data_IF_386163296165
#
_entry.id   IF_386163296165
#
_cell.length_a   1.000
_cell.length_b   1.000
_cell.length_c   1.000
_cell.angle_alpha   90.00
_cell.angle_beta   90.00
_cell.angle_gamma   90.00
#
_symmetry.space_group_name_H-M   'P 1'
#
loop_
_entity.id
_entity.type
_entity.pdbx_description
1 polymer ?
#
# COMPACT_ATOMS: atom_id res chain seq x y z
N UNK A 1 -12.18 17.95 -5.01
CA UNK A 1 -11.40 17.72 -5.96
C UNK A 1 -12.54 16.95 -7.03
N UNK A 2 -12.53 17.16 -8.31
CA UNK A 2 -13.74 16.75 -9.26
C UNK A 2 -13.25 15.84 -9.82
N UNK A 3 -14.19 14.80 -10.46
CA UNK A 3 -13.46 13.37 -10.68
C UNK A 3 -13.93 13.87 -12.93
N UNK A 4 -12.76 13.91 -13.71
CA UNK A 4 -13.08 14.49 -14.56
C UNK A 4 -13.76 13.45 -15.55
N UNK A 5 -12.83 12.04 -15.73
CA UNK A 5 -13.33 10.67 -16.09
C UNK A 5 -13.14 9.53 -15.48
N UNK A 6 -13.94 8.46 -15.80
CA UNK A 6 -13.49 7.44 -15.23
C UNK A 6 -12.92 6.13 -16.49
N UNK A 7 -12.00 5.39 -16.05
CA UNK A 7 -11.33 4.00 -16.92
C UNK A 7 -11.43 3.27 -16.30
N UNK A 8 -12.16 2.05 -17.20
CA UNK A 8 -12.00 0.82 -17.04
C UNK A 8 -11.02 -0.14 -16.86
N UNK A 9 -10.79 -0.71 -15.36
CA UNK A 9 -9.77 -1.47 -15.22
C UNK A 9 -10.73 -2.76 -15.71
N UNK A 10 -9.89 -4.04 -16.42
CA UNK A 10 -10.41 -4.96 -16.92
C UNK A 10 -9.39 -6.09 -16.44
N UNK A 11 -10.03 -7.32 -15.88
CA UNK A 11 -9.38 -7.75 -15.33
C UNK A 11 -9.53 -9.21 -15.70
N UNK A 12 -8.78 -10.60 -15.85
CA UNK A 12 -9.16 -11.51 -16.40
C UNK A 12 -9.80 -12.82 -15.66
N UNK A 13 -10.75 -13.48 -16.21
CA UNK A 13 -11.83 -14.34 -15.67
C UNK A 13 -11.45 -14.83 -14.43
N UNK A 14 -10.27 -15.26 -14.05
CA UNK A 14 -10.09 -15.84 -12.96
C UNK A 14 -9.86 -14.63 -11.79
N UNK A 15 -9.27 -13.73 -12.00
CA UNK A 15 -9.28 -12.79 -10.77
C UNK A 15 -10.47 -12.14 -10.45
N UNK A 16 -11.68 -12.27 -11.91
CA UNK A 16 -13.12 -11.71 -11.33
C UNK A 16 -13.76 -13.03 -10.43
N UNK A 17 -13.53 -14.47 -10.93
CA UNK A 17 -14.31 -15.65 -10.18
C UNK A 17 -13.75 -15.49 -8.53
N UNK A 18 -12.51 -15.08 -8.34
CA UNK A 18 -11.47 -15.20 -7.26
C UNK A 18 -12.40 -13.86 -6.12
N UNK A 19 -12.77 -12.63 -7.40
CA UNK A 19 -13.15 -11.61 -6.94
C UNK A 19 -11.63 -10.51 -6.18
N UNK A 20 -10.80 -11.29 -6.64
CA UNK A 20 -9.64 -10.23 -5.96
C UNK A 20 -9.42 -8.71 -7.23
N UNK A 21 -10.37 -8.72 -7.86
CA UNK A 21 -10.90 -7.15 -8.77
C UNK A 21 -11.50 -5.89 -8.07
N UNK A 22 -12.08 -6.36 -6.46
CA UNK A 22 -12.81 -6.08 -6.12
C UNK A 22 -11.84 -5.16 -5.16
N UNK A 23 -11.12 -5.62 -4.31
CA UNK A 23 -10.60 -5.23 -3.27
C UNK A 23 -9.01 -4.96 -3.74
N UNK A 24 -8.95 -3.77 -4.58
CA UNK A 24 -7.68 -2.91 -4.78
C UNK A 24 -7.16 -2.04 -3.45
N UNK A 25 -5.86 -2.29 -3.44
CA UNK A 25 -5.36 -1.65 -2.13
C UNK A 25 -4.48 -0.01 -3.06
N UNK A 26 -3.47 -0.87 -3.72
CA UNK A 26 -2.25 -0.38 -4.33
C UNK A 26 -2.19 -0.09 -5.69
N UNK A 27 -1.51 1.24 -6.21
CA UNK A 27 -1.92 1.44 -7.46
C UNK A 27 -0.34 1.75 -8.23
N UNK A 28 0.58 1.61 -9.15
CA UNK A 28 1.22 2.47 -9.80
C UNK A 28 1.46 2.32 -11.08
N UNK A 29 1.75 3.61 -11.94
CA UNK A 29 1.71 3.62 -13.47
C UNK A 29 3.00 3.14 -14.07
N UNK A 30 3.29 3.09 -15.21
CA UNK A 30 4.01 2.39 -15.95
C UNK A 30 3.88 3.41 -17.30
N UNK A 31 5.08 2.97 -18.47
CA UNK A 31 4.98 3.72 -19.75
C UNK A 31 4.23 2.95 -20.68
N UNK A 32 3.81 1.30 -20.20
CA UNK A 32 2.60 0.41 -20.87
C UNK A 32 1.47 0.26 -20.06
N UNK A 33 1.08 1.00 -18.73
CA UNK A 33 -0.27 0.91 -18.14
C UNK A 33 -0.14 0.82 -16.33
N UNK A 34 -1.16 -0.25 -15.50
CA UNK A 34 -0.39 0.21 -14.30
C UNK A 34 -0.18 -0.97 -13.56
N UNK A 35 0.51 -1.09 -12.29
CA UNK A 35 0.60 -2.06 -11.24
C UNK A 35 -0.16 -2.11 -10.51
N UNK A 36 -1.18 -3.27 -10.10
CA UNK A 36 -2.06 -3.09 -9.46
C UNK A 36 -1.28 -3.90 -7.98
N UNK A 37 -2.44 -3.92 -6.40
CA UNK A 37 -2.21 -5.44 -6.10
C UNK A 37 -3.83 -4.96 -4.69
N UNK A 38 -3.64 -5.93 -4.06
CA UNK A 38 -4.68 -6.28 -3.34
C UNK A 38 -4.58 -6.66 -2.15
N UNK A 39 -5.04 -7.09 -1.20
CA UNK A 39 -5.49 -7.56 0.06
C UNK A 39 -5.58 -9.06 -0.15
N UNK A 40 -6.24 -10.13 -0.12
CA UNK A 40 -6.58 -11.27 -0.44
C UNK A 40 -6.15 -12.50 -0.66
N UNK A 41 -4.59 -11.76 -1.66
CA UNK A 41 -3.32 -12.58 -2.41
C UNK A 41 -2.08 -12.32 -2.19
N UNK A 42 -1.05 -13.34 -2.35
CA UNK A 42 0.46 -12.57 -2.82
C UNK A 42 0.69 -12.27 -4.12
N UNK A 43 -0.43 -11.52 -5.11
CA UNK A 43 0.40 -11.51 -6.34
C UNK A 43 0.27 -9.96 -6.41
N UNK A 44 1.10 -9.46 -7.65
CA UNK A 44 1.28 -8.17 -8.15
C UNK A 44 0.38 -8.22 -9.18
N UNK A 45 -0.28 -7.31 -10.48
CA UNK A 45 -1.12 -7.68 -11.05
C UNK A 45 -0.36 -6.08 -12.11
N UNK A 46 0.05 -6.79 -13.83
CA UNK A 46 -0.16 -5.58 -14.53
C UNK A 46 -1.15 -5.62 -15.50
N UNK A 47 -2.14 -3.93 -16.05
CA UNK A 47 -2.49 -4.34 -16.93
C UNK A 47 -2.19 -3.13 -17.74
N UNK A 48 -2.40 -3.42 -19.30
CA UNK A 48 -1.56 -2.93 -20.09
C UNK A 48 -2.64 -1.76 -20.60
N UNK A 49 -2.57 -0.44 -20.71
CA UNK A 49 -2.95 0.41 -21.67
C UNK A 49 -3.70 0.51 -22.66
N UNK A 50 -4.47 0.02 -23.73
CA UNK A 50 -5.16 -0.67 -24.43
C UNK A 50 -6.63 -0.01 -24.70
N UNK A 51 -6.44 1.01 -25.86
CA UNK A 51 -8.05 1.87 -26.71
C UNK A 51 -8.63 2.36 -25.76
N UNK A 52 -8.28 2.83 -24.63
CA UNK A 52 -8.62 4.06 -23.68
C UNK A 52 -9.16 3.75 -22.34
N UNK A 53 -8.70 1.74 -22.54
CA UNK A 53 -8.87 1.60 -20.87
C UNK A 53 -7.36 0.74 -20.67
N UNK A 54 -7.68 0.16 -19.07
CA UNK A 54 -6.26 -0.95 -18.79
C UNK A 54 -6.95 -2.24 -18.80
N UNK A 55 -5.74 -3.17 -19.50
CA UNK A 55 -6.86 -4.57 -19.51
C UNK A 55 -5.45 -5.28 -20.05
N UNK A 56 -5.76 -6.51 -20.37
CA UNK A 56 -4.58 -7.40 -20.68
C UNK A 56 -3.37 -7.91 -19.09
N UNK A 57 -4.27 -8.37 -18.85
CA UNK A 57 -3.86 -8.51 -17.46
C UNK A 57 -2.87 -9.60 -17.24
N UNK A 58 -1.32 -9.46 -16.42
CA UNK A 58 -0.60 -10.13 -16.22
C UNK A 58 -0.38 -10.46 -14.89
N UNK A 59 -0.23 -11.52 -14.35
CA UNK A 59 -0.47 -12.03 -12.72
C UNK A 59 0.96 -11.97 -12.46
N UNK A 60 1.82 -11.26 -11.33
CA UNK A 60 2.86 -12.07 -10.99
C UNK A 60 2.68 -12.48 -9.49
N UNK A 61 3.64 -13.62 -9.30
CA UNK A 61 3.27 -14.18 -7.38
C UNK A 61 4.67 -13.80 -7.15
N UNK A 62 4.60 -13.46 -6.01
CA UNK A 62 5.35 -13.01 -5.48
C UNK A 62 6.71 -14.29 -5.19
N UNK A 63 6.20 -15.34 -4.92
CA UNK A 63 6.73 -16.64 -4.57
C UNK A 63 7.66 -16.95 -5.76
N UNK A 64 7.20 -16.83 -7.04
CA UNK A 64 8.43 -16.58 -8.09
C UNK A 64 9.45 -16.04 -8.44
N UNK A 65 9.39 -15.28 -7.19
CA UNK A 65 10.79 -14.42 -7.41
C UNK A 65 11.83 -14.39 -5.79
N UNK A 66 11.09 -14.58 -4.88
CA UNK A 66 11.40 -14.34 -3.23
C UNK A 66 10.77 -15.86 -2.61
N UNK A 67 11.30 -16.10 -1.07
CA UNK A 67 11.01 -16.78 -0.38
C UNK A 67 9.93 -16.14 0.56
N UNK A 68 8.56 -16.83 0.64
CA UNK A 68 7.34 -15.87 1.32
C UNK A 68 7.75 -17.02 2.73
N UNK A 69 7.78 -16.33 3.84
CA UNK A 69 7.40 -16.97 5.28
C UNK A 69 6.85 -17.81 5.42
N UNK A 70 5.35 -17.72 4.67
CA UNK A 70 4.09 -18.20 5.06
C UNK A 70 3.85 -19.24 4.01
N UNK A 71 4.91 -19.28 2.86
CA UNK A 71 4.16 -20.08 1.79
C UNK A 71 3.71 -19.04 0.37
N UNK A 72 3.18 -20.14 -0.45
CA UNK A 72 2.58 -19.04 -2.37
C UNK A 72 1.34 -18.67 -1.71
N UNK A 73 0.80 -19.24 -0.90
CA UNK A 73 -1.21 -19.48 -1.24
C UNK A 73 -1.51 -18.95 -0.17
N UNK A 74 -0.60 -18.19 1.23
CA UNK A 74 -1.44 -17.50 2.06
C UNK A 74 -0.82 -16.05 1.40
N UNK A 75 -2.36 -15.24 1.52
CA UNK A 75 -2.02 -13.67 1.52
C UNK A 75 -1.45 -12.94 1.64
N UNK A 76 -0.96 -12.01 1.17
CA UNK A 76 0.01 -11.13 1.82
C UNK A 76 -0.04 -9.50 2.34
N UNK A 77 -1.61 -9.32 2.41
CA UNK A 77 -2.03 -8.02 2.60
C UNK A 77 -1.31 -6.47 1.61
N UNK A 78 -1.08 -7.03 0.37
CA UNK A 78 -0.36 -5.96 -0.14
C UNK A 78 -0.99 -4.35 -0.40
N UNK A 79 -0.61 -3.58 0.56
CA UNK A 79 -1.05 -2.63 0.86
C UNK A 79 -0.71 -1.60 -0.26
N UNK A 80 0.82 -1.45 -0.04
CA UNK A 80 1.69 -0.68 -0.83
C UNK A 80 2.53 -1.10 -1.88
N UNK A 81 2.34 -0.22 -3.06
CA UNK A 81 3.70 -0.51 -4.21
C UNK A 81 4.34 0.67 -4.58
N UNK A 82 5.51 0.51 -4.71
CA UNK A 82 6.35 1.87 -5.38
C UNK A 82 7.53 1.15 -6.28
N UNK A 83 7.82 2.63 -7.04
CA UNK A 83 8.11 2.34 -9.05
C UNK A 83 9.19 3.38 -8.89
N UNK A 84 10.80 2.80 -9.00
CA UNK A 84 11.83 3.56 -9.20
C UNK A 84 12.69 3.23 -9.57
N UNK A 85 13.74 3.68 -10.05
CA UNK A 85 15.05 2.87 -10.80
C UNK A 85 15.10 1.35 -11.49
N UNK A 86 13.69 1.22 -12.17
CA UNK A 86 14.05 0.08 -12.35
C UNK A 86 13.31 -1.09 -11.86
N UNK A 87 12.46 -0.92 -10.50
CA UNK A 87 12.68 -1.41 -9.60
C UNK A 87 11.20 -1.01 -8.87
N UNK A 88 10.11 -2.64 -9.22
CA UNK A 88 9.51 -2.93 -7.80
C UNK A 88 9.21 -3.07 -6.61
N UNK A 89 8.57 -2.02 -6.04
CA UNK A 89 8.57 -2.27 -4.34
C UNK A 89 7.11 -2.57 -3.94
N UNK A 90 7.39 -3.61 -3.63
CA UNK A 90 6.05 -3.85 -2.82
C UNK A 90 5.83 -4.20 -0.98
N UNK A 91 5.25 -4.12 -0.53
CA UNK A 91 5.23 -3.88 0.97
C UNK A 91 3.47 -4.38 1.68
N UNK A 92 3.73 -5.60 2.46
CA UNK A 92 2.79 -5.81 2.80
C UNK A 92 2.10 -4.91 4.31
N UNK A 93 0.94 -5.22 5.05
CA UNK A 93 0.40 -4.49 5.79
C UNK A 93 1.23 -4.54 7.36
N UNK A 94 2.05 -5.25 7.04
CA UNK A 94 2.67 -5.78 8.82
C UNK A 94 2.23 -5.72 9.70
N UNK A 95 0.36 -5.66 9.78
CA UNK A 95 -0.55 -5.75 10.72
C UNK A 95 -1.00 -6.82 11.47
N UNK A 96 -1.13 -7.06 12.59
CA UNK A 96 -2.42 -8.04 12.81
C UNK A 96 -3.74 -8.04 12.98
N UNK A 97 -4.48 -8.97 12.49
CA UNK A 97 -5.41 -9.12 12.14
C UNK A 97 -6.76 -9.77 13.25
N UNK A 98 -7.90 -8.54 13.23
CA UNK A 98 -8.80 -9.23 14.81
C UNK A 98 -9.73 -9.55 13.43
N UNK A 99 -10.34 -10.78 13.96
CA UNK A 99 -11.31 -11.74 13.32
C UNK A 99 -12.74 -11.20 13.45
N UNK A 100 -13.26 -10.74 11.92
CA UNK A 100 -14.58 -10.20 11.86
C UNK A 100 -15.68 -11.22 12.23
N UNK A 101 -16.68 -10.53 12.93
CA UNK A 101 -17.91 -11.46 12.96
C UNK A 101 -18.80 -11.24 11.64
N UNK A 102 -19.21 -12.50 10.97
CA UNK A 102 -19.51 -12.97 9.93
C UNK A 102 -21.07 -13.60 10.00
N UNK A 103 -22.04 -13.06 9.04
CA UNK A 103 -23.39 -12.90 9.14
C UNK A 103 -23.84 -14.52 9.30
N UNK A 104 -24.30 -14.46 10.08
CA UNK A 104 -25.22 -16.22 10.18
C UNK A 104 -24.25 -17.31 10.98
N UNK A 105 -23.16 -16.25 11.63
CA UNK A 105 -22.71 -16.90 13.12
C UNK A 105 -23.80 -16.86 14.35
N UNK A 106 -24.04 -18.02 15.35
CA UNK A 106 -24.35 -17.97 16.42
C UNK A 106 -23.77 -16.71 17.42
N UNK A 107 -24.20 -16.36 18.10
CA UNK A 107 -24.11 -15.31 18.95
C UNK A 107 -22.59 -15.66 19.96
N UNK A 108 -22.49 -16.85 20.25
CA UNK A 108 -21.26 -17.07 20.91
C UNK A 108 -19.94 -17.41 19.98
N UNK A 109 -20.24 -17.71 18.90
CA UNK A 109 -19.35 -17.65 18.03
C UNK A 109 -18.59 -16.50 17.03
N UNK A 110 -20.03 -15.19 17.17
CA UNK A 110 -19.59 -14.19 16.98
C UNK A 110 -18.83 -13.60 17.94
N UNK A 111 -19.01 -13.52 19.13
CA UNK A 111 -18.25 -13.05 20.47
C UNK A 111 -16.82 -13.61 20.50
N UNK A 112 -16.97 -14.70 20.34
CA UNK A 112 -15.52 -15.69 20.51
C UNK A 112 -14.33 -14.70 19.35
N UNK A 113 -14.84 -14.51 17.94
CA UNK A 113 -14.31 -14.40 16.83
C UNK A 113 -13.85 -12.99 17.07
N UNK A 114 -14.40 -11.73 17.61
CA UNK A 114 -14.39 -10.06 18.26
C UNK A 114 -12.83 -10.51 19.17
N UNK A 115 -12.80 -11.47 20.01
CA UNK A 115 -11.52 -11.54 20.86
C UNK A 115 -10.49 -12.75 20.36
N UNK A 116 -10.63 -12.89 18.69
CA UNK A 116 -9.63 -13.55 17.90
C UNK A 116 -8.56 -12.35 17.42
N UNK A 117 -7.08 -12.52 17.80
CA UNK A 117 -6.01 -11.44 17.16
C UNK A 117 -5.16 -12.64 16.15
N UNK A 118 -5.04 -12.44 14.93
CA UNK A 118 -4.30 -13.63 14.35
C UNK A 118 -3.02 -12.57 13.61
N UNK A 119 -1.96 -13.47 13.45
CA UNK A 119 -0.95 -12.95 12.64
C UNK A 119 -0.48 -13.95 11.51
N UNK A 120 -0.79 -13.08 10.18
CA UNK A 120 0.16 -13.75 9.12
C UNK A 120 0.96 -13.62 8.69
N UNK A 121 2.07 -14.33 8.55
CA UNK A 121 3.29 -14.20 8.06
C UNK A 121 3.34 -13.36 6.83
N UNK A 122 3.10 -13.32 5.86
CA UNK A 122 2.82 -13.14 4.70
C UNK A 122 2.97 -11.33 4.48
N UNK A 123 2.45 -10.81 5.41
CA UNK A 123 1.49 -9.58 5.95
C UNK A 123 3.17 -8.40 6.57
N UNK A 124 3.61 -9.51 6.81
CA UNK A 124 5.09 -8.74 7.14
C UNK A 124 6.45 -8.74 6.29
N UNK A 125 6.06 -8.38 4.93
CA UNK A 125 7.18 -8.31 4.05
C UNK A 125 7.57 -6.84 3.72
N UNK A 126 8.56 -6.40 3.04
CA UNK A 126 9.03 -5.48 2.08
C UNK A 126 9.50 -6.50 0.79
N UNK A 127 9.40 -6.53 -0.35
CA UNK A 127 9.85 -7.23 -1.32
C UNK A 127 10.31 -5.94 -2.53
N UNK A 128 11.59 -6.16 -3.09
CA UNK A 128 11.58 -5.46 -4.36
C UNK A 128 12.57 -6.36 -5.23
N UNK A 129 11.60 -6.10 -6.10
CA UNK A 129 11.83 -6.63 -7.53
C UNK A 129 12.45 -5.95 -8.96
N UNK A 130 13.73 -6.60 -9.10
CA UNK A 130 14.08 -6.11 -10.34
C UNK A 130 13.06 -5.95 -12.02
N UNK A 131 12.50 -4.79 -12.36
CA UNK A 131 11.81 -4.94 -13.83
C UNK A 131 12.57 -4.53 -14.94
N UNK A 132 12.25 -5.20 -15.80
CA UNK A 132 12.58 -5.66 -16.91
C UNK A 132 11.87 -4.93 -18.16
N UNK A 133 11.52 -3.70 -18.45
CA UNK A 133 9.97 -3.09 -19.03
C UNK A 133 9.10 -3.46 -18.07
N UNK A 134 7.91 -3.98 -18.19
CA UNK A 134 6.57 -3.96 -17.26
C UNK A 134 6.76 -5.37 -17.00
N UNK A 135 7.78 -5.83 -16.57
CA UNK A 135 7.92 -7.79 -16.15
C UNK A 135 8.68 -7.78 -15.05
N UNK A 136 8.94 -8.40 -14.16
CA UNK A 136 9.66 -8.44 -12.49
C UNK A 136 10.00 -9.98 -12.92
N UNK A 137 11.58 -9.72 -12.86
CA UNK A 137 12.55 -10.74 -12.86
C UNK A 137 13.05 -11.14 -11.39
N UNK A 138 13.53 -12.51 -11.72
CA UNK A 138 14.46 -13.00 -10.59
C UNK A 138 15.88 -12.16 -10.27
N UNK A 139 16.51 -12.17 -11.71
CA UNK A 139 17.55 -11.43 -12.18
C UNK A 139 17.62 -10.04 -12.91
N UNK A 140 18.40 -9.31 -13.09
CA UNK A 140 18.65 -8.54 -14.29
C UNK A 140 20.13 -7.33 -13.95
N UNK A 141 20.98 -8.87 -14.59
CA UNK A 141 22.60 -7.86 -14.25
C UNK A 141 22.80 -7.87 -12.58
N UNK A 142 23.55 -6.75 -12.32
CA UNK A 142 23.55 -6.81 -10.44
C UNK A 142 22.46 -6.71 -10.01
N UNK A 143 21.29 -6.50 -10.15
CA UNK A 143 19.80 -6.44 -9.75
C UNK A 143 19.33 -7.90 -9.51
N UNK A 144 18.73 -8.60 -8.27
CA UNK A 144 18.41 -9.28 -7.70
C UNK A 144 16.98 -8.43 -7.05
N UNK A 145 15.69 -9.85 -6.92
CA UNK A 145 14.94 -10.05 -6.39
C UNK A 145 15.00 -10.16 -4.56
N UNK A 146 14.48 -9.80 -3.79
CA UNK A 146 15.20 -9.53 -2.56
C UNK A 146 13.78 -8.91 -1.86
N UNK A 147 13.97 -9.89 -0.32
CA UNK A 147 12.80 -9.40 0.57
C UNK A 147 13.26 -9.28 2.05
N UNK A 148 12.79 -8.31 2.68
CA UNK A 148 12.88 -8.34 3.97
C UNK A 148 11.55 -8.68 5.07
N UNK A 149 11.70 -9.94 5.66
CA UNK A 149 10.41 -10.39 6.02
C UNK A 149 11.58 -11.67 7.34
N UNK A 150 10.64 -12.14 7.91
CA UNK A 150 11.19 -12.76 9.36
C UNK A 150 11.45 -12.52 10.29
N UNK A 151 11.41 -13.10 11.43
CA UNK A 151 11.39 -12.74 12.63
C UNK A 151 12.69 -12.00 13.40
N UNK A 152 12.64 -10.53 13.79
CA UNK A 152 13.48 -9.57 13.94
C UNK A 152 14.18 -8.86 12.78
N UNK A 153 13.27 -9.20 11.56
CA UNK A 153 13.44 -8.60 9.98
C UNK A 153 12.41 -8.11 9.27
N UNK A 154 11.49 -7.40 9.63
CA UNK A 154 10.76 -7.02 9.07
C UNK A 154 10.42 -5.87 10.19
N UNK A 155 9.48 -4.60 9.73
CA UNK A 155 9.10 -3.21 10.34
C UNK A 155 8.49 -3.67 11.11
N UNK A 156 7.63 -4.46 11.66
CA UNK A 156 6.87 -4.60 13.36
C UNK A 156 7.56 -4.53 14.00
N UNK A 157 8.73 -5.79 14.04
CA UNK A 157 9.51 -6.02 15.26
C UNK A 157 10.44 -5.14 15.13
N UNK A 158 10.66 -4.48 14.21
CA UNK A 158 11.85 -3.08 14.65
C UNK A 158 11.17 -1.86 15.16
N UNK A 159 9.93 -2.04 15.22
CA UNK A 159 9.06 -0.64 15.49
C UNK A 159 8.87 -1.04 17.01
N UNK A 160 8.59 -2.41 17.31
CA UNK A 160 7.84 -3.00 18.86
C UNK A 160 8.77 -2.72 20.14
N UNK A 161 10.29 -2.21 19.63
CA UNK A 161 11.18 -0.93 20.33
C UNK A 161 10.92 0.31 20.76
N UNK A 162 10.26 1.06 19.85
CA UNK A 162 10.17 2.71 19.37
C UNK A 162 9.33 3.09 20.46
N UNK A 163 9.98 3.93 20.90
CA UNK A 163 8.93 4.67 22.13
C UNK A 163 7.39 5.39 21.94
N UNK A 164 7.19 5.42 20.31
CA UNK A 164 6.03 5.94 19.88
C UNK A 164 5.09 4.78 19.63
N UNK A 165 5.99 3.88 19.10
CA UNK A 165 4.94 2.71 18.10
C UNK A 165 4.65 1.89 18.57
N UNK A 166 5.96 1.37 19.58
CA UNK A 166 5.81 0.11 20.07
C UNK A 166 4.62 -0.48 21.06
N UNK A 167 3.54 0.75 21.53
CA UNK A 167 2.65 0.49 21.78
C UNK A 167 1.40 -0.05 21.49
N UNK A 168 1.50 0.33 19.83
CA UNK A 168 0.62 0.07 18.93
C UNK A 168 0.89 -1.42 18.12
N UNK A 169 1.84 -1.54 18.11
CA UNK A 169 2.64 -3.08 17.27
C UNK A 169 1.44 -4.59 18.13
N UNK A 170 1.21 -3.89 18.85
CA UNK A 170 0.07 -5.82 19.40
C UNK A 170 -1.18 -5.23 19.92
N UNK A 171 -1.47 -4.05 18.65
CA UNK A 171 -2.78 -4.04 18.46
C UNK A 171 -3.61 -4.53 17.65
N UNK A 172 -4.45 -4.90 16.60
CA UNK A 172 -4.88 -4.93 15.30
C UNK A 172 -5.12 -3.67 14.81
N UNK A 173 -4.74 -3.63 13.01
CA UNK A 173 -4.38 -2.61 12.21
C UNK A 173 -6.24 -1.59 12.66
N UNK A 174 -7.36 -2.08 12.42
CA UNK A 174 -8.97 -2.07 12.13
C UNK A 174 -9.06 -1.30 13.68
N UNK A 175 -8.10 -1.27 14.87
CA UNK A 175 -8.07 -0.82 16.53
C UNK A 175 -7.43 0.21 16.30
N UNK A 176 -6.56 0.96 15.31
CA UNK A 176 -5.68 1.90 15.32
C UNK A 176 -4.61 1.19 15.65
N UNK A 177 -4.19 -0.09 15.42
CA UNK A 177 -2.82 -0.98 15.71
C UNK A 177 -1.67 -0.56 14.47
N UNK A 178 -0.49 -0.74 14.55
CA UNK A 178 0.02 -0.91 13.54
C UNK A 178 -0.48 -1.32 11.42
N UNK A 179 -0.16 -0.34 11.28
CA UNK A 179 -0.74 -1.06 9.79
C UNK A 179 -0.12 0.33 8.74
N UNK A 180 0.23 -0.55 7.77
CA UNK A 180 1.42 0.25 6.66
C UNK A 180 0.85 -0.42 5.32
N UNK A 181 0.18 1.04 4.68
CA UNK A 181 -0.44 1.00 3.35
C UNK A 181 0.39 2.26 2.91
N UNK A 182 0.80 3.01 2.91
CA UNK A 182 1.78 3.83 1.96
C UNK A 182 3.34 3.02 1.46
N UNK A 183 3.67 3.25 -0.22
CA UNK A 183 5.25 3.32 -0.12
C UNK A 183 5.37 3.88 -0.93
N UNK A 184 6.53 4.70 -0.97
CA UNK A 184 6.66 5.73 -2.34
C UNK A 184 8.67 5.65 -2.36
N UNK A 185 9.21 5.64 -3.54
CA UNK A 185 10.57 5.89 -3.91
C UNK A 185 10.62 7.07 -4.08
N UNK A 186 11.49 7.99 -3.55
CA UNK A 186 11.85 9.94 -3.75
C UNK A 186 13.33 10.06 -3.38
N UNK A 187 14.13 10.80 -4.46
CA UNK A 187 15.77 10.45 -4.56
C UNK A 187 16.65 9.98 -3.79
N UNK A 188 16.07 8.36 -3.97
CA UNK A 188 16.70 7.19 -3.42
C UNK A 188 16.44 6.94 -1.94
N UNK A 189 15.80 7.63 -1.44
CA UNK A 189 14.74 7.10 -0.30
C UNK A 189 13.22 6.64 -0.44
N UNK A 190 13.46 5.32 0.69
CA UNK A 190 12.02 4.50 0.75
C UNK A 190 11.48 5.48 2.21
N UNK A 191 10.11 5.55 1.67
CA UNK A 191 9.54 6.30 2.85
C UNK A 191 8.04 5.41 2.90
N UNK A 192 7.73 5.07 3.83
CA UNK A 192 6.96 4.06 4.34
C UNK A 192 5.65 4.70 5.54
N UNK A 193 4.45 4.75 4.73
CA UNK A 193 3.45 5.52 5.35
C UNK A 193 2.44 4.38 6.33
N UNK A 194 1.97 5.12 7.25
CA UNK A 194 1.03 4.48 8.03
C UNK A 194 0.12 4.84 8.18
N UNK A 195 -1.30 3.57 7.59
CA UNK A 195 -2.67 4.09 8.56
C UNK A 195 -2.76 4.13 9.59
N UNK A 196 -1.96 3.10 10.20
CA UNK A 196 -2.56 3.44 11.85
C UNK A 196 -0.64 2.83 12.72
N UNK A 197 -0.81 3.43 13.69
CA UNK A 197 -1.29 4.57 14.80
C UNK A 197 -1.36 5.98 13.89
N UNK A 198 -2.15 6.48 14.33
CA UNK A 198 -2.63 7.74 14.68
C UNK A 198 -2.42 8.34 16.07
N UNK A 199 -1.57 9.39 16.24
CA UNK A 199 -1.19 9.57 17.67
C UNK A 199 -1.26 11.15 17.88
N UNK A 200 -2.86 11.32 18.55
CA UNK A 200 -3.16 12.56 19.03
C UNK A 200 -3.50 13.11 17.53
N UNK A 201 -4.04 12.69 16.38
CA UNK A 201 -4.05 13.43 15.20
C UNK A 201 -3.06 13.52 14.20
N UNK A 202 -1.32 12.95 14.59
CA UNK A 202 -0.10 12.90 13.92
C UNK A 202 -0.51 11.40 13.72
N UNK A 203 -0.37 11.84 12.09
CA UNK A 203 0.24 10.34 11.10
C UNK A 203 1.75 10.22 11.41
N UNK A 204 2.03 9.05 10.59
CA UNK A 204 3.54 9.04 11.24
C UNK A 204 3.94 7.95 9.41
N UNK A 205 5.44 8.29 9.40
CA UNK A 205 5.35 8.33 7.83
C UNK A 205 6.96 7.39 8.74
N UNK A 206 7.78 6.42 8.17
CA UNK A 206 9.33 6.11 8.09
C UNK A 206 9.75 6.65 6.90
N UNK A 207 10.99 6.58 7.03
CA UNK A 207 11.79 7.04 5.97
C UNK A 207 12.88 5.67 6.26
N UNK A 208 13.10 5.13 5.32
CA UNK A 208 13.93 3.35 5.71
C UNK A 208 15.17 3.47 4.16
N UNK A 209 16.25 2.71 4.52
CA UNK A 209 17.11 2.74 3.51
C UNK A 209 17.74 1.20 3.51
N UNK A 210 16.84 0.12 2.69
CA UNK A 210 16.98 -1.23 2.16
C UNK A 210 18.01 -1.07 1.44
N UNK A 211 18.76 -2.15 1.62
CA UNK A 211 20.24 -2.24 0.67
C UNK A 211 20.17 -4.21 1.02
N UNK A 212 21.10 -4.63 0.09
CA UNK A 212 21.32 -6.39 -0.03
C UNK A 212 21.96 -6.71 1.21
N UNK A 213 21.60 -7.80 1.57
CA UNK A 213 22.15 -8.39 2.80
C UNK A 213 23.32 -8.73 2.40
N UNK A 214 24.47 -8.79 2.32
CA UNK A 214 26.06 -9.40 1.89
C UNK A 214 25.84 -11.24 2.63
N UNK A 215 25.05 -11.03 4.05
CA UNK A 215 25.41 -12.53 4.56
C UNK A 215 24.12 -12.99 4.18
N UNK A 216 23.51 -12.71 3.63
CA UNK A 216 21.80 -13.47 3.02
C UNK A 216 21.52 -13.11 1.86
N UNK A 217 21.94 -13.83 0.45
CA UNK A 217 21.50 -13.29 -1.01
C UNK A 217 20.17 -13.29 -0.57
N UNK A 218 19.07 -12.80 -1.75
CA UNK A 218 17.93 -12.98 -1.33
C UNK A 218 17.26 -11.94 -0.11
N UNK A 219 18.06 -11.98 0.73
CA UNK A 219 17.69 -11.10 1.85
C UNK A 219 17.63 -9.51 1.76
N UNK A 220 16.93 -8.37 1.73
CA UNK A 220 17.19 -7.06 2.33
C UNK A 220 17.33 -6.57 3.97
N UNK A 221 18.10 -6.17 4.41
CA UNK A 221 18.79 -5.38 5.21
C UNK A 221 18.42 -3.49 5.26
N UNK A 222 18.15 -3.23 6.59
CA UNK A 222 18.23 -1.65 6.86
C UNK A 222 19.80 -1.07 7.07
N UNK A 223 19.72 0.12 5.85
CA UNK A 223 20.95 0.17 6.49
C UNK A 223 20.53 1.15 7.19
N UNK A 224 21.86 1.82 8.04
CA UNK A 224 21.40 3.42 8.94
C UNK A 224 21.08 4.78 8.44
N UNK A 225 20.05 5.35 8.89
CA UNK A 225 20.08 6.37 9.04
C UNK A 225 19.99 7.00 10.33
N UNK A 226 21.16 8.31 10.43
CA UNK A 226 21.75 8.61 11.43
C UNK A 226 21.97 7.68 12.97
N UNK A 227 22.50 6.95 12.33
CA UNK A 227 22.69 5.39 13.53
C UNK A 227 21.57 4.83 13.79
N UNK A 228 20.29 4.84 13.23
CA UNK A 228 19.23 4.28 13.45
C UNK A 228 18.55 3.16 12.13
N UNK A 229 17.90 2.38 12.79
CA UNK A 229 17.03 1.63 11.22
C UNK A 229 16.43 2.39 10.66
N UNK A 230 15.77 3.19 11.09
CA UNK A 230 14.94 4.19 9.88
C UNK A 230 14.79 5.67 11.19
N UNK A 231 14.00 6.75 10.32
CA UNK A 231 13.79 8.09 10.49
C UNK A 231 12.49 8.16 10.79
N UNK A 232 11.59 8.77 11.41
CA UNK A 232 10.57 8.57 11.76
C UNK A 232 10.32 10.45 11.66
N UNK A 233 8.78 10.72 10.96
CA UNK A 233 8.31 11.79 10.30
C UNK A 233 7.04 11.95 11.24
N UNK A 234 5.96 12.78 11.50
CA UNK A 234 4.80 12.95 12.55
C UNK A 234 4.03 14.35 11.25
N UNK A 235 3.08 13.64 10.51
CA UNK A 235 2.39 14.36 9.69
C UNK A 235 1.14 14.93 10.77
N UNK A 236 0.48 16.08 10.62
CA UNK A 236 -0.48 16.48 11.08
C UNK A 236 -2.12 16.12 9.58
N UNK A 237 -2.29 15.09 9.72
CA UNK A 237 -3.18 14.85 8.47
C UNK A 237 -5.01 15.03 9.81
N UNK A 238 -4.66 15.78 10.51
CA UNK A 238 -6.06 16.12 11.09
C UNK A 238 -6.77 14.89 11.64
N UNK A 239 -6.21 13.54 12.26
CA UNK A 239 -6.91 12.15 12.61
C UNK A 239 -6.77 11.01 11.88
N UNK A 240 -6.81 11.81 10.17
CA UNK A 240 -6.30 10.75 9.21
C UNK A 240 -4.77 9.76 9.16
N UNK A 241 -4.80 8.48 8.67
CA UNK A 241 -3.53 8.23 8.58
C UNK A 241 -3.68 8.01 7.29
N UNK A 242 -2.32 6.99 6.93
CA UNK A 242 -1.89 6.98 5.11
C UNK A 242 -2.13 6.47 4.63
N UNK A 243 -3.17 6.16 3.31
CA UNK A 243 -3.48 5.37 3.21
C UNK A 243 -2.72 5.00 1.70
N UNK A 244 -2.11 5.87 1.06
CA UNK A 244 -1.16 5.45 -0.04
C UNK A 244 -0.32 6.93 -0.26
N UNK A 245 1.13 6.53 -0.97
CA UNK A 245 1.45 7.75 -1.06
C UNK A 245 1.96 7.77 -2.48
N UNK A 246 2.46 8.90 -3.34
CA UNK A 246 2.99 8.76 -4.85
C UNK A 246 3.81 9.82 -4.91
N UNK A 247 5.03 9.58 -5.72
CA UNK A 247 6.20 10.77 -6.26
C UNK A 247 5.14 12.10 -6.74
N UNK A 248 5.01 13.13 -6.49
CA UNK A 248 5.29 14.19 -7.36
C UNK A 248 6.16 15.43 -7.46
N UNK A 249 6.67 15.57 -8.39
CA UNK A 249 8.32 16.75 -8.59
C UNK A 249 9.04 16.00 -7.66
N UNK A 250 9.49 17.13 -6.63
CA UNK A 250 10.60 17.01 -5.43
C UNK A 250 9.74 16.39 -4.21
N UNK A 251 8.51 16.07 -4.12
CA UNK A 251 7.30 15.49 -3.01
C UNK A 251 6.90 14.33 -3.14
N UNK A 252 5.85 14.07 -2.25
CA UNK A 252 5.04 12.93 -2.46
C UNK A 252 3.62 13.40 -2.53
N UNK A 253 2.96 13.12 -3.17
CA UNK A 253 1.56 12.73 -2.66
C UNK A 253 0.93 11.80 -1.71
N UNK A 254 0.29 12.44 -0.76
CA UNK A 254 -0.36 11.85 0.39
C UNK A 254 -1.99 11.50 -0.05
N UNK A 255 -2.50 10.38 0.05
CA UNK A 255 -3.58 10.28 0.20
C UNK A 255 -3.73 9.74 1.64
N UNK A 256 -4.71 10.66 2.31
CA UNK A 256 -4.90 10.36 3.67
C UNK A 256 -6.49 10.06 3.87
N UNK A 257 -6.60 9.39 5.06
CA UNK A 257 -8.28 8.70 5.10
C UNK A 257 -8.20 8.17 6.62
N UNK A 258 -9.41 7.69 6.73
CA UNK A 258 -9.94 7.19 8.22
C UNK A 258 -8.82 6.47 8.76
N UNK A 259 -8.71 5.75 10.03
CA UNK A 259 -7.80 4.40 10.34
C UNK A 259 -8.29 3.50 11.10
N UNK A 260 -9.54 3.50 11.13
CA UNK A 260 -10.36 2.09 11.16
C UNK A 260 -11.35 2.29 10.11
N UNK A 261 -12.71 0.95 10.79
CA UNK A 261 -13.54 1.11 9.62
C UNK A 261 -14.52 1.44 9.40
N UNK A 262 -14.52 2.84 10.01
CA UNK A 262 -15.28 3.92 9.63
C UNK A 262 -15.23 4.50 8.18
N UNK A 263 -16.53 5.05 7.68
CA UNK A 263 -16.44 5.88 6.52
C UNK A 263 -16.24 7.22 6.87
N UNK A 264 -14.99 7.93 6.11
CA UNK A 264 -14.76 9.30 6.64
C UNK A 264 -13.90 10.12 5.78
N UNK A 265 -13.85 11.65 5.91
CA UNK A 265 -12.77 12.28 4.78
C UNK A 265 -11.60 11.63 4.04
N UNK A 266 -11.39 11.64 3.21
CA UNK A 266 -10.20 11.68 2.18
C UNK A 266 -9.80 12.44 1.41
N UNK A 267 -8.19 12.65 1.80
CA UNK A 267 -7.77 13.72 1.14
C UNK A 267 -6.40 13.39 0.77
N UNK A 268 -6.03 14.83 -0.60
CA UNK A 268 -4.46 14.61 -1.17
C UNK A 268 -4.03 15.89 -0.51
N UNK A 269 -2.74 15.41 0.02
CA UNK A 269 -2.29 16.46 0.41
C UNK A 269 -0.79 16.34 -0.15
N UNK A 270 0.29 17.22 -0.28
CA UNK A 270 1.14 17.40 -0.96
C UNK A 270 2.47 17.27 0.44
N UNK A 271 3.64 16.87 0.09
CA UNK A 271 4.37 16.51 1.21
C UNK A 271 6.06 16.50 1.17
N UNK A 272 6.69 17.74 0.86
CA UNK A 272 7.97 17.86 0.76
C UNK A 272 9.05 17.11 2.03
N UNK A 273 9.61 15.74 1.38
CA UNK A 273 10.87 15.82 2.84
C UNK A 273 12.25 16.29 2.85
N UNK A 274 11.88 16.54 4.46
CA UNK A 274 13.29 17.02 5.04
C UNK A 274 14.10 16.52 5.69
N UNK A 275 15.49 17.15 5.49
CA UNK A 275 16.32 16.15 6.34
C UNK A 275 16.30 15.90 7.18
N UNK A 276 15.71 16.83 8.65
CA UNK A 276 14.93 16.66 9.85
C UNK A 276 14.31 16.14 10.37
N UNK A 277 14.34 14.85 11.52
CA UNK A 277 12.67 14.83 11.95
C UNK A 277 11.68 16.17 12.24
N UNK A 278 10.95 16.07 11.97
CA UNK A 278 10.05 17.15 12.27
C UNK A 278 8.54 16.65 12.98
N UNK A 279 7.75 18.13 13.43
CA UNK A 279 6.34 17.75 13.80
C UNK A 279 5.79 18.96 12.99
N UNK A 280 6.82 19.92 12.28
CA UNK A 280 6.08 20.57 11.53
C UNK A 280 6.14 20.88 10.20
N UNK A 281 5.76 20.03 9.55
CA UNK A 281 5.61 20.10 8.03
C UNK A 281 4.82 20.79 7.68
N UNK A 282 4.46 21.95 6.63
CA UNK A 282 3.68 22.83 6.11
C UNK A 282 3.07 21.55 5.20
N UNK A 283 2.19 21.21 4.92
CA UNK A 283 1.12 20.06 4.01
C UNK A 283 0.15 20.78 2.60
N UNK A 284 0.37 20.76 1.67
CA UNK A 284 -0.49 21.56 0.79
C UNK A 284 -1.46 20.26 0.76
N UNK A 285 -2.67 21.06 1.28
CA UNK A 285 -4.03 20.29 0.76
C UNK A 285 -4.33 20.66 -0.84
N UNK A 286 -4.36 19.40 -1.64
CA UNK A 286 -4.26 19.62 -3.16
C UNK A 286 -5.63 19.21 -2.90
N UNK A 287 -6.31 18.34 -2.59
CA UNK A 287 -8.00 18.43 -1.98
C UNK A 287 -8.69 17.39 -1.28
N UNK A 288 -9.77 17.43 -1.63
CA UNK A 288 -10.66 16.00 -0.83
C UNK A 288 -11.36 14.97 -2.33
N UNK A 289 -11.32 14.07 -1.73
CA UNK A 289 -11.84 13.04 -2.93
C UNK A 289 -13.27 12.45 -2.42
N UNK A 290 -14.32 12.44 -3.27
CA UNK A 290 -15.48 11.26 -3.03
C UNK A 290 -14.77 9.89 -2.13
N UNK A 291 -15.66 9.78 -1.53
CA UNK A 291 -16.05 8.21 -1.08
C UNK A 291 -17.54 8.25 -0.88
N UNK A 292 -17.65 6.79 -0.81
CA UNK A 292 -19.21 6.11 -0.26
C UNK A 292 -19.13 5.63 1.18
N UNK A 293 -20.23 4.75 1.39
CA UNK A 293 -20.58 4.39 3.08
C UNK A 293 -20.58 3.01 2.39
N UNK A 294 -19.77 2.57 3.33
CA UNK A 294 -19.07 1.55 3.28
C UNK A 294 -18.79 0.86 2.05
N UNK A 295 -18.68 1.14 0.59
CA UNK A 295 -18.11 1.23 -0.43
C UNK A 295 -17.43 2.30 -1.25
N UNK A 296 -16.98 2.49 -2.19
CA UNK A 296 -16.05 3.27 -2.90
C UNK A 296 -14.94 4.11 -2.14
N UNK A 297 -14.09 3.08 -1.15
CA UNK A 297 -13.27 3.52 -0.47
C UNK A 297 -11.95 3.69 -1.91
N UNK A 298 -11.49 4.85 -1.33
CA UNK A 298 -10.34 5.00 -2.29
C UNK A 298 -9.05 4.64 -1.15
N UNK A 299 -7.88 3.94 -2.27
CA UNK A 299 -7.30 2.96 -1.19
C UNK A 299 -5.72 3.11 -2.42
N UNK A 300 -6.13 3.32 -3.30
CA UNK A 300 -4.58 3.83 -4.16
C UNK A 300 -4.96 5.15 -5.40
N UNK A 301 -3.37 5.75 -5.38
CA UNK A 301 -3.23 7.00 -6.42
C UNK A 301 -1.83 6.64 -6.79
N UNK A 302 -1.92 7.47 -8.18
CA UNK A 302 -0.51 7.43 -9.02
C UNK A 302 -1.06 8.63 -10.22
N UNK A 303 -0.01 8.93 -10.13
CA UNK A 303 0.07 10.22 -11.07
C UNK A 303 0.24 9.70 -12.46
N UNK A 304 -0.57 10.48 -13.62
CA UNK A 304 -0.38 9.82 -15.07
C UNK A 304 -0.07 10.97 -16.19
N UNK A 305 0.39 12.24 -15.36
CA UNK A 305 0.72 13.04 -16.73
C UNK A 305 1.07 14.43 -15.93
N UNK A 306 1.55 14.46 -15.11
CA UNK A 306 1.71 15.76 -13.80
C UNK A 306 0.68 16.46 -13.69
N UNK A 307 -0.56 15.96 -14.01
CA UNK A 307 -2.08 17.36 -13.60
C UNK A 307 -3.20 16.24 -13.20
N UNK A 308 -2.83 14.51 -13.45
CA UNK A 308 -3.99 13.75 -13.27
C UNK A 308 -3.64 12.55 -12.12
N UNK A 309 -4.57 12.70 -11.24
CA UNK A 309 -4.39 11.56 -10.20
C UNK A 309 -5.34 10.45 -11.21
N UNK A 310 -4.87 9.08 -10.87
CA UNK A 310 -5.71 8.02 -11.14
C UNK A 310 -6.11 7.19 -9.72
N UNK A 311 -7.45 7.07 -9.39
CA UNK A 311 -7.70 6.59 -8.24
C UNK A 311 -8.79 5.09 -8.46
N UNK A 312 -7.65 4.25 -7.71
CA UNK A 312 -8.11 3.15 -7.46
C UNK A 312 -8.95 3.13 -6.27
N UNK A 313 -10.13 1.93 -6.29
CA UNK A 313 -10.87 1.83 -5.03
C UNK A 313 -11.14 0.30 -4.45
N UNK A 314 -11.45 0.38 -2.94
CA UNK A 314 -11.97 -0.90 -2.61
C UNK A 314 -13.14 -0.80 -2.44
N UNK A 315 -14.00 -2.12 -2.46
CA UNK A 315 -14.70 -2.23 -1.79
C UNK A 315 -16.27 -1.60 -2.89
N UNK A 316 -15.61 -1.65 -4.20
CA UNK A 316 -16.27 -0.66 -5.21
C UNK A 316 -17.77 -1.08 -5.46
N UNK A 317 -18.89 -0.02 -5.17
CA UNK A 317 -20.14 0.04 -5.67
C UNK A 317 -20.95 -0.61 -7.13
N UNK A 318 -21.81 -1.16 -7.33
CA UNK A 318 -22.06 -1.55 -8.32
C UNK A 318 -21.82 -0.80 -9.29
N UNK A 319 -22.45 0.70 -9.03
CA UNK A 319 -22.23 1.66 -9.99
C UNK A 319 -20.67 1.58 -11.02
N UNK A 320 -19.63 0.94 -9.80
CA UNK A 320 -18.45 1.03 -10.41
C UNK A 320 -18.05 -0.09 -11.34
N UNK A 321 -19.06 -1.33 -11.20
CA UNK A 321 -18.70 -2.62 -11.75
C UNK A 321 -19.62 -2.45 -13.32
N UNK A 322 -18.56 -2.58 -14.12
CA UNK A 322 -19.11 -3.02 -15.64
C UNK A 322 -19.84 -3.91 -15.97
N UNK A 323 -20.93 -4.00 -16.95
CA UNK A 323 -21.45 -5.70 -17.26
C UNK A 323 -20.25 -6.29 -17.96
N UNK A 324 -19.04 -6.35 -18.53
CA UNK A 324 -18.05 -6.97 -18.87
C UNK A 324 -17.17 -7.50 -17.56
N UNK A 325 -17.72 -7.17 -16.61
CA UNK A 325 -17.16 -7.79 -15.26
C UNK A 325 -15.46 -6.70 -15.21
N UNK A 326 -14.87 -5.76 -15.70
CA UNK A 326 -14.12 -4.45 -15.16
C UNK A 326 -14.46 -3.86 -13.66
N UNK A 327 -13.98 -2.96 -13.69
CA UNK A 327 -14.18 -2.57 -12.23
C UNK A 327 -13.45 -0.17 -12.51
N UNK A 328 -14.55 0.13 -12.58
CA UNK A 328 -14.15 2.23 -12.89
C UNK A 328 -12.75 2.43 -12.09
N UNK A 329 -12.29 3.11 -12.21
CA UNK A 329 -11.10 3.84 -11.87
C UNK A 329 -11.15 5.28 -12.16
N UNK A 330 -11.11 6.27 -11.12
CA UNK A 330 -11.35 7.69 -10.70
C UNK A 330 -10.22 8.61 -11.88
N UNK A 331 -10.53 9.20 -12.38
CA UNK A 331 -9.42 10.27 -13.07
C UNK A 331 -9.82 11.26 -12.57
N UNK A 332 -9.05 12.29 -11.53
CA UNK A 332 -8.93 13.35 -10.95
C UNK A 332 -7.99 14.32 -11.59
N UNK A 333 -8.28 15.50 -11.41
CA UNK A 333 -7.69 16.50 -12.11
C UNK A 333 -7.41 17.44 -10.78
N UNK A 334 -6.12 17.61 -10.75
CA UNK A 334 -5.20 18.19 -9.67
C UNK A 334 -5.41 20.07 -10.42
N UNK A 335 -5.59 20.37 -8.75
CA UNK A 335 -5.53 21.95 -8.77
C UNK A 335 -4.56 22.27 -8.91
N UNK A 336 -4.17 23.47 -10.31
CA UNK A 336 -3.15 24.00 -10.53
C UNK A 336 -2.38 24.76 -9.24
#
# INVERSE_FOLDING_TARGET
>A
MFVERQVELRFDVSSREARTHTNLSAVRTDALGLWLAGDETATVEHLAFRAGRYDDQRTFYLADFVDLPAGRDEEADIEGLGRADGWLWVIGSHSLKRRRAKKGHPPHKARRRLGSVVREENRYILVRLPLVGATPVREDGPRRAEILAGPGRNLADLLADDPHLAPFVAIPSKDNGLDIEGVAMLDGRLFVGLRGPVLRGWAVLLEIRPESDPRRPGSLRLAPIDGRPYRTHFLNLGGLGIRDMCPDRDGLLILAGPTMSLDGPVRVLRWQPEDEPSVRHELDLVGDLPHGNGNDHPEGITLLDGERLLVVHDSPSEARLTPEGGVLADVVRMPH
#
